data_IF_841091026780
#
_entry.id   IF_841091026780
#
_cell.length_a   1.000
_cell.length_b   1.000
_cell.length_c   1.000
_cell.angle_alpha   90.00
_cell.angle_beta   90.00
_cell.angle_gamma   90.00
#
_symmetry.space_group_name_H-M   'P 1'
#
loop_
_entity.id
_entity.type
_entity.pdbx_description
1 polymer ?
#
# COMPACT_ATOMS: atom_id res chain seq x y z
N UNK A 1 7.19 9.60 -16.83
CA UNK A 1 6.81 10.51 -15.63
C UNK A 1 7.53 10.20 -14.36
N UNK A 2 6.40 9.25 -14.25
CA UNK A 2 6.58 8.58 -12.46
C UNK A 2 8.31 9.20 -11.87
N UNK A 3 8.83 8.29 -12.85
CA UNK A 3 10.37 7.94 -12.44
C UNK A 3 10.93 9.28 -11.75
N UNK A 4 10.99 10.62 -12.85
CA UNK A 4 11.16 12.24 -13.20
C UNK A 4 11.21 12.70 -12.16
N UNK A 5 9.55 12.19 -11.27
CA UNK A 5 8.41 12.88 -9.97
C UNK A 5 9.44 12.08 -8.74
N UNK A 6 9.51 10.59 -8.85
CA UNK A 6 10.16 10.56 -7.82
C UNK A 6 11.53 10.55 -7.56
N UNK A 7 12.49 10.89 -8.78
CA UNK A 7 13.79 11.33 -8.76
C UNK A 7 13.91 12.54 -7.90
N UNK A 8 12.90 13.60 -7.60
CA UNK A 8 13.40 15.12 -7.10
C UNK A 8 12.55 14.71 -6.26
N UNK A 9 12.01 14.05 -5.38
CA UNK A 9 10.97 13.79 -4.35
C UNK A 9 12.15 13.64 -2.93
N UNK A 10 12.70 13.98 -1.75
CA UNK A 10 12.71 13.48 -0.64
C UNK A 10 12.56 12.54 0.08
N UNK A 11 10.92 12.40 -0.11
CA UNK A 11 9.94 11.38 0.19
C UNK A 11 8.90 11.45 -0.86
N UNK A 12 8.76 10.31 -1.66
CA UNK A 12 7.58 10.02 -2.70
C UNK A 12 6.69 8.85 -2.18
N UNK A 13 5.68 8.68 -1.88
CA UNK A 13 4.65 7.24 -1.93
C UNK A 13 3.73 7.68 -3.08
N UNK A 14 3.79 6.13 -4.01
CA UNK A 14 2.51 6.24 -4.95
C UNK A 14 1.85 5.34 -4.64
N UNK A 15 0.16 5.45 -4.78
CA UNK A 15 -0.62 4.46 -4.89
C UNK A 15 -1.13 4.58 -5.79
N UNK A 16 -0.82 3.00 -5.85
CA UNK A 16 -1.74 2.22 -7.11
C UNK A 16 -3.37 1.69 -6.57
N UNK A 17 -4.44 1.65 -7.61
CA UNK A 17 -5.74 1.59 -6.74
C UNK A 17 -6.09 0.77 -7.66
N UNK A 18 -6.67 -0.66 -6.93
CA UNK A 18 -7.03 -1.97 -7.82
C UNK A 18 -8.48 -2.39 -7.24
N UNK A 19 -9.14 -2.98 -7.93
CA UNK A 19 -10.74 -3.73 -7.55
C UNK A 19 -10.07 -5.36 -7.74
N UNK A 20 -9.94 -5.89 -6.97
CA UNK A 20 -9.53 -7.78 -6.79
C UNK A 20 -11.09 -8.21 -6.10
N UNK A 21 -11.34 -9.70 -6.85
CA UNK A 21 -11.99 -10.69 -5.93
C UNK A 21 -11.93 -11.34 -4.63
N UNK A 22 -11.40 -10.30 -3.89
CA UNK A 22 -11.16 -10.29 -2.34
C UNK A 22 -12.02 -10.22 -1.61
N UNK A 23 -12.06 -10.23 -0.45
CA UNK A 23 -12.95 -10.68 0.89
C UNK A 23 -12.66 -9.37 2.16
N UNK A 24 -11.26 -9.07 1.30
CA UNK A 24 -10.99 -7.25 2.78
C UNK A 24 -9.92 -6.26 1.66
N UNK A 25 -10.13 -5.37 2.38
CA UNK A 25 -9.26 -3.88 1.69
C UNK A 25 -8.18 -4.40 1.89
N UNK A 26 -6.96 -4.53 0.99
CA UNK A 26 -5.23 -4.91 1.37
C UNK A 26 -4.45 -3.38 0.86
N UNK A 27 -3.36 -3.01 1.85
CA UNK A 27 -2.72 -2.13 1.55
C UNK A 27 -1.33 -2.77 1.39
N UNK A 28 -1.40 -3.51 -0.10
CA UNK A 28 -0.23 -4.47 -0.55
C UNK A 28 1.11 -3.55 -0.61
N UNK A 29 2.62 -3.94 -0.50
CA UNK A 29 4.03 -3.17 -0.46
C UNK A 29 4.84 -3.96 -1.24
N UNK A 30 6.03 -3.80 -1.98
CA UNK A 30 7.13 -4.70 -2.67
C UNK A 30 7.29 -5.40 -1.39
N UNK A 31 7.78 -6.27 -1.96
CA UNK A 31 8.50 -7.17 -3.92
C UNK A 31 6.73 -7.85 -3.52
N UNK A 32 6.34 -7.71 -5.09
CA UNK A 32 5.82 -8.68 -6.11
C UNK A 32 6.06 -10.04 -6.69
N UNK A 33 7.22 -10.06 -7.01
CA UNK A 33 8.40 -10.87 -7.51
C UNK A 33 9.18 -11.92 -6.28
N UNK A 34 9.12 -11.73 -5.17
CA UNK A 34 10.05 -12.29 -4.03
C UNK A 34 9.22 -12.47 -3.05
N UNK A 35 9.47 -13.23 -2.38
CA UNK A 35 9.36 -12.84 -0.66
C UNK A 35 10.27 -12.64 0.21
N UNK A 36 11.10 -11.67 -0.12
CA UNK A 36 12.42 -11.33 0.52
C UNK A 36 12.00 -9.84 1.44
N UNK A 37 12.31 -9.67 2.20
CA UNK A 37 11.90 -8.26 2.98
C UNK A 37 12.37 -7.16 1.58
N UNK A 38 11.77 -5.80 1.68
CA UNK A 38 11.63 -4.86 0.85
C UNK A 38 13.12 -4.04 1.45
N UNK A 39 13.85 -3.01 0.83
CA UNK A 39 15.03 -2.46 1.77
C UNK A 39 14.39 -1.23 2.99
N UNK A 40 13.56 -0.40 2.22
CA UNK A 40 12.70 0.48 3.33
C UNK A 40 11.73 -0.44 3.97
N UNK A 41 11.93 -1.04 4.73
CA UNK A 41 10.75 -1.93 5.75
C UNK A 41 11.05 -1.09 6.77
N UNK A 42 11.78 -0.68 7.86
CA UNK A 42 11.82 0.41 8.48
C UNK A 42 10.53 1.39 8.64
N UNK A 43 10.87 2.35 7.45
CA UNK A 43 10.43 3.45 7.16
C UNK A 43 8.67 2.87 7.30
N UNK A 44 8.01 2.04 6.05
CA UNK A 44 7.03 1.52 6.17
C UNK A 44 6.51 1.27 7.22
N UNK A 45 7.00 0.63 8.18
CA UNK A 45 6.43 0.00 9.33
C UNK A 45 6.66 1.23 10.11
N UNK A 46 7.13 2.72 10.32
CA UNK A 46 6.93 3.75 10.83
C UNK A 46 5.76 4.27 10.60
N UNK A 47 5.70 4.27 8.87
CA UNK A 47 4.34 4.77 7.99
C UNK A 47 2.96 4.33 9.14
N UNK A 48 2.71 2.44 8.88
CA UNK A 48 1.73 1.84 9.42
C UNK A 48 1.62 1.94 10.57
N UNK A 49 2.49 2.30 11.38
CA UNK A 49 2.72 2.81 13.35
C UNK A 49 1.69 4.15 12.95
N UNK A 50 1.53 4.89 12.30
CA UNK A 50 0.96 6.38 12.29
C UNK A 50 -0.64 6.11 11.76
N UNK A 51 -0.91 5.43 10.65
CA UNK A 51 -2.01 4.91 10.11
C UNK A 51 -2.05 4.13 11.57
N UNK A 52 -1.86 3.27 11.89
CA UNK A 52 -2.87 2.44 12.76
C UNK A 52 -3.48 3.45 14.32
N UNK A 53 -2.11 4.71 15.01
CA UNK A 53 -2.48 5.60 15.61
C UNK A 53 -3.32 6.24 15.52
N UNK A 54 -3.40 6.86 14.24
CA UNK A 54 -4.29 8.29 13.67
C UNK A 54 -5.68 7.59 13.29
N UNK A 55 -6.50 6.41 12.30
CA UNK A 55 -7.01 5.75 12.48
C UNK A 55 -7.14 3.97 12.73
N UNK A 56 -6.98 3.77 14.24
CA UNK A 56 -6.97 3.00 14.69
C UNK A 56 -8.54 1.94 13.92
N UNK A 57 -9.37 2.25 13.51
CA UNK A 57 -10.21 1.00 13.37
C UNK A 57 -10.40 1.11 11.39
N UNK A 58 -9.33 1.46 10.74
CA UNK A 58 -9.20 1.24 9.74
C UNK A 58 -9.23 0.08 9.49
N UNK A 59 -9.70 -0.66 7.67
CA UNK A 59 -9.82 -1.51 7.29
C UNK A 59 -9.08 -2.59 6.70
N UNK A 60 -7.59 -2.05 6.23
CA UNK A 60 -6.26 -1.98 5.58
C UNK A 60 -5.96 -3.52 6.16
N UNK A 61 -5.54 -4.36 5.44
CA UNK A 61 -4.94 -5.68 5.51
C UNK A 61 -3.28 -5.12 5.05
N UNK A 62 -2.48 -4.73 5.99
CA UNK A 62 -1.35 -4.02 5.35
C UNK A 62 -0.46 -5.08 5.65
N UNK A 63 0.10 -5.46 4.38
CA UNK A 63 1.01 -7.09 3.90
C UNK A 63 2.11 -7.11 3.02
N UNK A 64 3.32 -7.49 2.56
CA UNK A 64 3.64 -7.61 1.32
C UNK A 64 2.85 -8.49 0.30
N UNK A 65 3.18 -8.23 -1.24
CA UNK A 65 2.13 -8.60 -2.29
C UNK A 65 2.46 -10.09 -2.62
N UNK A 66 3.84 -10.37 -2.21
CA UNK A 66 4.07 -11.58 -2.56
C UNK A 66 3.38 -12.83 -1.36
N UNK A 67 2.95 -12.45 -0.46
CA UNK A 67 2.14 -12.89 0.28
C UNK A 67 0.67 -13.69 -0.07
N UNK A 68 0.08 -12.79 -1.09
CA UNK A 68 -0.52 -13.11 -1.52
C UNK A 68 -1.09 -14.09 -2.80
N UNK A 69 0.27 -13.77 -4.21
CA UNK A 69 0.77 -14.72 -4.77
C UNK A 69 2.21 -13.50 -5.22
N UNK A 70 2.90 -14.27 -6.28
CA UNK A 70 4.15 -13.96 -6.88
C UNK A 70 3.94 -13.46 -8.65
N UNK A 71 4.16 -12.71 -8.72
CA UNK A 71 4.27 -12.04 -9.85
C UNK A 71 5.43 -11.13 -10.57
N UNK A 72 5.89 -11.91 -11.74
CA UNK A 72 6.86 -10.73 -12.76
C UNK A 72 6.49 -10.00 -13.43
N UNK A 73 7.12 -9.06 -13.59
CA UNK A 73 6.81 -7.30 -14.41
C UNK A 73 5.91 -6.80 -14.04
N UNK A 74 5.67 -6.86 -12.59
CA UNK A 74 5.44 -5.64 -12.04
C UNK A 74 5.45 -4.01 -11.72
N UNK A 75 5.04 -3.36 -12.09
CA UNK A 75 5.15 -2.19 -12.79
C UNK A 75 6.35 -1.46 -11.44
N UNK A 76 5.42 -1.43 -10.83
CA UNK A 76 6.16 -0.77 -9.50
C UNK A 76 7.18 -1.54 -8.50
N UNK A 77 7.57 -2.84 -8.57
CA UNK A 77 8.56 -3.17 -8.57
C UNK A 77 10.17 -3.05 -8.77
N UNK A 78 9.50 -2.32 -10.48
CA UNK A 78 10.32 -2.46 -11.65
C UNK A 78 10.81 -0.80 -11.11
N UNK A 79 10.00 -0.32 -10.99
CA UNK A 79 10.15 1.44 -10.37
C UNK A 79 11.29 1.39 -9.21
N UNK A 80 10.96 0.93 -8.48
CA UNK A 80 11.30 0.72 -6.93
C UNK A 80 12.97 0.28 -6.98
N UNK A 81 13.16 -0.79 -8.17
CA UNK A 81 14.39 -1.67 -7.97
C UNK A 81 15.56 -0.09 -8.66
N UNK A 82 14.63 0.11 -9.83
CA UNK A 82 15.06 1.35 -10.29
C UNK A 82 16.07 2.23 -9.67
N UNK A 83 14.73 2.90 -8.93
CA UNK A 83 14.82 3.74 -7.54
C UNK A 83 16.24 3.42 -6.93
N UNK A 84 16.12 2.41 -6.04
CA UNK A 84 17.31 1.82 -5.33
C UNK A 84 18.60 1.78 -5.76
N UNK A 85 18.79 0.86 -7.62
CA UNK A 85 19.87 0.34 -8.17
C UNK A 85 20.55 2.30 -8.54
N UNK A 86 19.69 3.13 -8.41
CA UNK A 86 20.29 4.66 -8.53
C UNK A 86 20.75 5.12 -7.38
N UNK A 87 21.03 4.62 -6.92
CA UNK A 87 21.72 5.41 -4.94
C UNK A 87 21.47 6.59 -4.60
N UNK A 88 20.44 6.81 -5.41
CA UNK A 88 19.60 8.48 -5.28
C UNK A 88 19.24 8.87 -3.89
N UNK A 89 19.30 10.31 -2.89
CA UNK A 89 19.24 10.07 -2.34
C UNK A 89 17.46 9.89 -2.24
N UNK A 90 16.69 9.98 -0.94
CA UNK A 90 15.08 9.98 -1.21
C UNK A 90 14.26 8.73 -0.54
N UNK A 91 13.27 8.44 -0.26
CA UNK A 91 12.71 7.54 -0.07
C UNK A 91 11.42 7.84 -0.79
N UNK A 92 11.53 6.70 -1.42
CA UNK A 92 10.21 5.66 -2.60
C UNK A 92 9.71 4.96 -1.82
N UNK A 93 8.39 5.35 -1.56
CA UNK A 93 7.43 3.74 -1.28
C UNK A 93 6.14 3.46 -1.89
N UNK A 94 6.13 2.79 -3.06
CA UNK A 94 4.83 2.09 -3.83
C UNK A 94 4.20 1.17 -2.86
N UNK A 95 3.08 1.34 -3.04
CA UNK A 95 1.67 1.18 -2.17
C UNK A 95 0.50 0.35 -3.07
N UNK A 96 0.06 -0.45 -3.05
CA UNK A 96 -1.13 -1.02 -3.90
C UNK A 96 -2.24 -1.55 -3.11
N UNK A 97 -3.63 -0.20 -3.07
CA UNK A 97 -4.47 -0.69 -2.67
C UNK A 97 -5.58 -1.54 -3.58
N UNK A 98 -5.38 -2.49 -2.94
CA UNK A 98 -6.14 -3.86 -3.51
C UNK A 98 -8.04 -3.78 -2.75
N UNK A 99 -9.08 -3.25 -3.06
CA UNK A 99 -10.08 -3.27 -2.83
C UNK A 99 -10.92 -4.09 -2.30
N UNK A 100 -11.24 -5.45 -1.93
CA UNK A 100 -12.26 -6.64 -1.92
C UNK A 100 -13.25 -6.39 -2.27
N UNK A 101 -13.45 -6.20 -3.71
CA UNK A 101 -15.06 -6.52 -4.31
C UNK A 101 -15.59 -7.48 -4.33
N UNK A 102 -15.59 -8.75 -3.05
CA UNK A 102 -16.82 -9.38 -2.63
C UNK A 102 -17.27 -9.05 -2.02
N UNK A 103 -16.68 -8.39 -1.57
CA UNK A 103 -17.59 -7.25 -0.03
C UNK A 103 -18.97 -6.95 -0.33
N UNK A 104 -19.30 -5.91 -2.05
CA UNK A 104 -20.48 -5.71 -2.69
C UNK A 104 -21.13 -6.91 -3.60
N UNK A 105 -20.38 -7.67 -3.73
CA UNK A 105 -20.92 -8.81 -4.86
C UNK A 105 -22.05 -9.70 -3.84
N UNK A 106 -21.36 -10.33 -3.06
CA UNK A 106 -21.97 -10.78 -2.04
C UNK A 106 -23.38 -10.17 -1.79
N UNK A 107 -23.50 -8.65 -1.52
CA UNK A 107 -25.05 -7.90 -1.49
C UNK A 107 -25.72 -7.96 -2.69
N UNK A 108 -25.11 -8.32 -3.52
CA UNK A 108 -25.60 -8.12 -4.87
C UNK A 108 -24.95 -9.23 -6.10
N UNK A 109 -25.44 -10.11 -5.40
CA UNK A 109 -24.84 -11.56 -6.72
C UNK A 109 -25.70 -11.24 -8.01
N UNK A 110 -26.43 -10.51 -8.77
CA UNK A 110 -26.80 -10.25 -9.97
C UNK A 110 -25.63 -9.49 -10.45
N UNK A 111 -25.15 -8.68 -10.21
CA UNK A 111 -23.70 -7.66 -10.46
C UNK A 111 -22.72 -8.74 -11.19
N UNK A 112 -22.61 -10.10 -10.95
CA UNK A 112 -21.93 -10.73 -11.55
C UNK A 112 -22.11 -10.86 -13.40
N UNK A 113 -23.33 -10.79 -13.26
CA UNK A 113 -24.03 -10.69 -15.19
C UNK A 113 -23.67 -9.34 -15.70
N UNK A 114 -23.37 -8.68 -15.01
CA UNK A 114 -22.66 -7.21 -15.22
C UNK A 114 -21.32 -7.37 -15.75
N UNK A 115 -20.66 -6.84 -17.22
CA UNK A 115 -19.49 -6.57 -17.61
C UNK A 115 -18.27 -6.09 -16.43
N UNK A 116 -18.80 -5.35 -15.54
CA UNK A 116 -17.66 -4.80 -14.75
C UNK A 116 -18.45 -5.05 -13.46
N UNK A 117 -19.79 -5.76 -13.41
CA UNK A 117 -20.05 -5.97 -12.01
C UNK A 117 -19.00 -6.87 -10.74
N UNK A 118 -18.14 -7.61 -11.57
CA UNK A 118 -17.50 -8.40 -10.42
C UNK A 118 -16.51 -7.64 -10.08
N UNK A 119 -16.17 -6.04 -10.85
CA UNK A 119 -14.76 -5.71 -9.73
C UNK A 119 -14.80 -3.99 -9.46
N UNK A 120 -16.12 -4.06 -9.87
CA UNK A 120 -17.10 -2.22 -9.52
C UNK A 120 -18.42 -2.22 -8.75
N UNK A 121 -18.64 -1.19 -7.77
CA UNK A 121 -19.88 -1.31 -7.15
C UNK A 121 -20.57 -0.59 -8.28
N UNK A 122 -21.79 -1.32 -8.19
CA UNK A 122 -22.82 -0.62 -9.36
C UNK A 122 -23.88 0.21 -8.66
N UNK A 123 -24.31 0.31 -7.14
CA UNK A 123 -25.01 1.02 -6.12
C UNK A 123 -24.21 2.37 -5.95
N UNK A 124 -25.37 3.10 -6.35
CA UNK A 124 -24.25 4.44 -6.12
C UNK A 124 -23.85 5.02 -4.29
N UNK A 125 -24.83 4.50 -3.64
CA UNK A 125 -24.82 4.42 -2.01
C UNK A 125 -23.87 4.20 -1.54
N UNK A 126 -23.03 2.51 -2.51
CA UNK A 126 -21.67 1.83 -2.14
C UNK A 126 -20.25 2.44 -2.58
N UNK A 127 -20.64 3.12 -3.41
CA UNK A 127 -19.92 3.90 -4.91
C UNK A 127 -19.45 5.33 -3.56
N UNK A 128 -20.40 6.11 -2.95
CA UNK A 128 -19.86 7.34 -1.90
C UNK A 128 -19.19 6.72 -0.56
N UNK A 129 -19.98 5.23 -0.29
CA UNK A 129 -19.51 4.51 0.82
C UNK A 129 -17.87 4.37 0.83
N UNK A 130 -17.41 3.58 -0.38
CA UNK A 130 -16.28 3.19 -0.91
C UNK A 130 -15.25 4.38 -0.86
N UNK A 131 -15.84 5.44 -1.53
CA UNK A 131 -14.93 6.62 -1.40
C UNK A 131 -14.46 7.15 -0.90
N UNK A 132 -15.67 7.56 0.10
CA UNK A 132 -15.32 7.82 1.65
C UNK A 132 -14.43 7.36 2.56
N UNK A 133 -14.30 5.80 2.27
CA UNK A 133 -13.15 5.21 3.16
C UNK A 133 -12.18 5.31 2.88
N UNK A 134 -11.65 5.31 1.44
CA UNK A 134 -10.33 5.73 0.91
C UNK A 134 -9.72 6.68 1.14
N UNK A 135 -10.89 7.72 0.72
CA UNK A 135 -10.48 9.19 0.94
C UNK A 135 -9.48 9.74 2.13
N UNK A 136 -10.03 8.89 3.06
CA UNK A 136 -9.41 9.00 4.42
C UNK A 136 -7.83 8.41 4.28
N UNK A 137 -7.36 7.28 3.71
CA UNK A 137 -6.13 6.78 3.46
C UNK A 137 -5.21 7.64 2.44
N UNK A 138 -6.38 8.57 1.59
CA UNK A 138 -5.20 9.46 0.53
C UNK A 138 -5.08 10.58 1.43
N UNK A 139 -5.94 11.07 1.96
CA UNK A 139 -5.54 12.05 2.87
C UNK A 139 -4.57 12.06 4.17
N UNK A 140 -4.51 10.93 4.47
CA UNK A 140 -3.73 10.37 5.34
C UNK A 140 -1.92 10.02 4.75
N UNK A 141 -2.11 9.52 3.72
CA UNK A 141 -1.01 10.09 2.84
C UNK A 141 -0.72 11.06 2.37
N UNK A 142 -1.23 11.65 2.06
CA UNK A 142 -0.86 13.06 1.41
C UNK A 142 -0.12 13.86 2.63
N UNK A 143 -0.73 13.31 3.76
CA UNK A 143 0.10 14.49 5.14
C UNK A 143 1.35 13.89 5.55
N UNK A 144 1.10 12.91 5.44
CA UNK A 144 2.74 11.82 5.92
C UNK A 144 3.79 12.33 5.01
N UNK A 145 3.40 12.55 3.65
CA UNK A 145 4.56 13.39 2.86
C UNK A 145 4.43 14.68 3.18
N UNK A 146 3.79 15.75 3.55
CA UNK A 146 3.81 16.69 3.69
C UNK A 146 4.34 16.73 5.46
N UNK A 147 4.63 15.90 6.31
CA UNK A 147 5.49 15.62 7.81
C UNK A 147 6.20 14.22 7.67
N UNK A 148 6.77 14.23 6.66
CA UNK A 148 7.86 13.25 6.20
C UNK A 148 8.72 12.96 7.42
N UNK A 149 9.36 14.15 8.23
CA UNK A 149 10.30 13.94 8.94
C UNK A 149 9.64 12.86 10.17
N UNK A 150 8.29 12.84 10.58
CA UNK A 150 7.66 12.19 11.80
C UNK A 150 8.14 10.66 11.98
N UNK A 151 8.25 10.20 10.52
CA UNK A 151 8.19 8.60 10.55
C UNK A 151 9.76 8.20 9.63
N UNK A 152 9.99 9.27 8.64
CA UNK A 152 11.17 8.38 7.86
C UNK A 152 12.31 9.09 7.72
N UNK A 153 12.66 10.25 9.13
CA UNK A 153 13.67 10.70 9.94
C UNK A 153 14.09 10.00 10.71
N UNK A 154 14.58 8.42 10.74
CA UNK A 154 14.62 7.41 11.69
C UNK A 154 16.24 7.35 12.44
N UNK A 155 16.83 7.43 13.55
CA UNK A 155 17.87 6.98 14.00
C UNK A 155 18.11 5.49 13.42
N UNK A 156 19.72 5.14 13.82
CA UNK A 156 19.86 3.78 13.50
C UNK A 156 19.65 2.66 14.47
N UNK A 157 19.47 2.99 15.45
CA UNK A 157 18.44 2.36 16.58
C UNK A 157 16.84 1.96 16.65
N UNK A 158 16.52 3.53 16.36
CA UNK A 158 14.63 3.15 15.67
C UNK A 158 14.30 2.27 14.89
N UNK A 159 15.48 2.79 13.26
CA UNK A 159 15.66 1.70 12.46
C UNK A 159 15.16 0.19 12.41
N UNK A 160 16.62 -0.16 13.28
CA UNK A 160 16.50 -1.64 13.52
C UNK A 160 15.23 -1.88 14.81
N UNK A 161 14.93 -1.56 15.71
CA UNK A 161 13.35 -2.00 16.29
C UNK A 161 12.49 -1.98 15.42
N UNK A 162 12.44 -0.86 14.14
CA UNK A 162 10.94 -1.15 12.99
C UNK A 162 11.69 -2.47 12.38
N UNK A 163 12.62 -2.21 11.86
CA UNK A 163 13.19 -3.56 10.55
C UNK A 163 12.71 -4.72 11.85
N UNK A 164 12.98 -5.17 12.95
CA UNK A 164 12.71 -6.38 13.11
C UNK A 164 10.99 -6.32 13.69
N UNK A 165 10.76 -5.17 14.01
CA UNK A 165 9.25 -5.56 14.28
C UNK A 165 8.36 -5.59 12.86
N UNK A 166 8.60 -5.46 11.82
CA UNK A 166 8.11 -5.48 10.96
C UNK A 166 8.24 -6.83 10.01
N UNK A 167 9.81 -7.35 10.18
CA UNK A 167 9.79 -8.99 10.17
C UNK A 167 9.12 -9.28 10.85
N UNK A 168 8.64 -9.43 12.09
CA UNK A 168 8.09 -10.40 12.70
C UNK A 168 6.81 -10.43 12.47
N UNK A 169 5.94 -8.93 12.23
CA UNK A 169 4.68 -8.50 11.88
C UNK A 169 4.30 -9.66 9.98
N UNK A 170 5.24 -9.34 9.48
CA UNK A 170 4.99 -9.43 8.26
C UNK A 170 5.67 -10.91 7.35
N UNK A 171 6.94 -11.19 7.74
CA UNK A 171 7.64 -12.48 7.54
C UNK A 171 8.15 -13.23 8.01
N UNK A 172 7.68 -13.17 9.87
CA UNK A 172 8.24 -14.32 10.46
C UNK A 172 7.11 -15.68 10.32
N UNK A 173 6.19 -15.88 9.56
CA UNK A 173 4.98 -17.15 9.42
C UNK A 173 5.49 -17.93 8.73
#
# INVERSE_FOLDING_TARGET
WVERGVARAPVAIALDVHSGFGTSDRLWFPWAHTRQPMPHLAELRALVGLLDASQPHHVYRVEPQAHAYTIQGDLWDHIYARHLAAARPGLFLPLTLEMGSWLWVKKNPRQLFSRLGSFNPIQPHRVRRILRRHAALIDFLHRAVASRESWSALSDERRRLLTDEAYLAWYAR
#
